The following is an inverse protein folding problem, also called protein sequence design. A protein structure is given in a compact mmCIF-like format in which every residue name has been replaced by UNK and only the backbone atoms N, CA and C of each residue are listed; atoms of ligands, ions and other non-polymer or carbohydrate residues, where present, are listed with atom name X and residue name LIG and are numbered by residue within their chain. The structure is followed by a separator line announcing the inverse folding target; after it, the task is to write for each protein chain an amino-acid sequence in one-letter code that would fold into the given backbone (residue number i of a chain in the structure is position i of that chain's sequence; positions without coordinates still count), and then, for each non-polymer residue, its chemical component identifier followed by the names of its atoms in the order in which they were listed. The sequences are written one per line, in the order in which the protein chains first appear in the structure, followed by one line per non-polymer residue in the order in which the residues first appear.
data_IF_995465087455
#
_entry.id   IF_995465087455
#
_cell.length_a   1.000
_cell.length_b   1.000
_cell.length_c   1.000
_cell.angle_alpha   90.00
_cell.angle_beta   90.00
_cell.angle_gamma   90.00
#
_symmetry.space_group_name_H-M   'P 1'
#
loop_
_entity.id
_entity.type
_entity.pdbx_description
1 polymer ?
#
# COMPACT_ATOMS: atom_id res chain seq x y z
N UNK A 1 13.04 -9.09 28.45
CA UNK A 1 11.23 -9.87 28.14
C UNK A 1 10.81 -9.29 26.73
N UNK A 2 10.68 -10.19 25.48
CA UNK A 2 10.31 -9.21 24.35
C UNK A 2 8.92 -9.18 24.51
N UNK A 3 8.37 -7.91 23.94
CA UNK A 3 6.71 -8.24 24.27
C UNK A 3 6.50 -8.46 22.80
N UNK A 4 4.78 -8.53 22.73
CA UNK A 4 4.72 -8.36 21.50
C UNK A 4 4.88 -7.58 20.06
N UNK A 5 4.93 -6.24 20.41
CA UNK A 5 4.68 -5.42 19.86
C UNK A 5 6.38 -5.28 19.58
N UNK A 6 7.26 -6.12 20.26
CA UNK A 6 8.99 -6.12 19.63
C UNK A 6 8.83 -7.12 18.42
N UNK A 7 8.42 -7.87 18.78
CA UNK A 7 8.25 -9.08 17.86
C UNK A 7 7.46 -8.70 16.57
N UNK A 8 6.44 -7.76 16.73
CA UNK A 8 5.68 -7.93 15.69
C UNK A 8 6.73 -6.36 14.35
N UNK A 9 7.36 -5.58 15.14
CA UNK A 9 8.25 -4.72 14.76
C UNK A 9 9.25 -5.72 14.07
N UNK A 10 9.97 -6.64 15.05
CA UNK A 10 10.79 -7.28 14.19
C UNK A 10 10.79 -8.50 12.83
N UNK A 11 9.39 -8.99 12.83
CA UNK A 11 8.39 -9.47 12.02
C UNK A 11 8.27 -8.65 10.42
N UNK A 12 7.56 -7.55 10.76
CA UNK A 12 7.43 -6.58 9.70
C UNK A 12 8.87 -6.22 9.29
N UNK A 13 9.94 -6.22 9.40
CA UNK A 13 11.18 -5.96 8.83
C UNK A 13 11.73 -7.01 8.02
N UNK A 14 11.40 -8.18 8.37
CA UNK A 14 11.26 -8.99 6.71
C UNK A 14 10.96 -9.31 6.13
N UNK A 15 11.20 -9.94 5.07
CA UNK A 15 10.91 -9.74 3.69
C UNK A 15 9.00 -10.13 3.52
N UNK A 16 8.95 -10.81 4.37
CA UNK A 16 7.76 -11.74 4.67
C UNK A 16 7.23 -10.55 5.06
N UNK A 17 7.05 -9.81 6.09
CA UNK A 17 6.36 -8.79 6.99
C UNK A 17 6.54 -7.42 5.91
N UNK A 18 7.68 -7.51 5.60
CA UNK A 18 7.49 -6.31 4.47
C UNK A 18 6.56 -6.50 3.51
N UNK A 19 6.14 -7.45 2.77
CA UNK A 19 5.59 -7.73 1.58
C UNK A 19 4.09 -7.33 1.49
N UNK A 20 3.63 -8.34 3.43
CA UNK A 20 2.24 -8.23 3.74
C UNK A 20 2.27 -6.54 3.89
N UNK A 21 2.76 -5.85 4.73
CA UNK A 21 2.50 -4.54 4.65
C UNK A 21 2.31 -3.83 3.47
N UNK A 22 3.20 -3.99 3.19
CA UNK A 22 3.06 -3.23 1.25
C UNK A 22 1.39 -3.97 0.43
N UNK A 23 1.54 -5.05 0.56
CA UNK A 23 0.47 -5.64 0.31
C UNK A 23 -0.99 -4.83 1.00
N UNK A 24 -1.19 -5.01 2.33
CA UNK A 24 -2.14 -4.39 3.17
C UNK A 24 -1.97 -2.88 2.52
N UNK A 25 -1.00 -2.20 2.12
CA UNK A 25 -1.38 -0.36 2.33
C UNK A 25 -1.76 -0.40 0.47
N UNK A 26 -1.29 -1.43 -0.39
CA UNK A 26 -2.01 -1.59 -1.36
C UNK A 26 -3.13 -1.41 -2.10
N UNK A 27 -3.77 -2.41 -0.89
CA UNK A 27 -5.20 -2.65 -1.48
C UNK A 27 -6.41 -1.61 0.04
N UNK A 28 -5.16 -1.04 0.89
CA UNK A 28 -5.87 0.09 1.40
C UNK A 28 -6.48 1.01 0.41
N UNK A 29 -5.43 1.39 -0.17
CA UNK A 29 -5.45 2.96 -1.25
C UNK A 29 -6.19 2.69 -2.11
N UNK A 30 -6.43 1.42 -3.32
CA UNK A 30 -6.95 1.07 -4.24
C UNK A 30 -8.64 1.02 -3.58
N UNK A 31 -8.62 0.34 -2.32
CA UNK A 31 -10.07 0.28 -1.85
C UNK A 31 -10.86 1.66 -1.14
N UNK A 32 -10.07 2.92 -1.12
CA UNK A 32 -10.31 3.72 -0.45
C UNK A 32 -10.93 4.62 -1.45
N UNK A 33 -9.52 4.10 -2.86
CA UNK A 33 -10.25 5.41 -4.18
C UNK A 33 -11.35 5.18 -4.77
N UNK A 34 -12.31 3.62 -4.65
CA UNK A 34 -13.18 3.32 -4.79
C UNK A 34 -14.71 3.77 -3.98
N UNK A 35 -14.77 4.15 -2.53
CA UNK A 35 -15.10 4.73 -2.18
C UNK A 35 -15.94 5.86 -2.55
N UNK A 36 -17.91 5.94 -2.55
CA UNK A 36 -18.49 6.65 -3.52
C UNK A 36 -19.74 7.24 -1.85
N UNK A 37 -20.09 8.51 -2.48
CA UNK A 37 -19.35 9.25 -3.19
C UNK A 37 -18.30 9.97 -2.92
N UNK A 38 -17.48 10.59 -4.14
CA UNK A 38 -16.23 10.78 -3.72
C UNK A 38 -15.77 11.94 -3.25
N UNK A 39 -16.99 12.30 -2.47
CA UNK A 39 -16.70 13.65 -1.10
C UNK A 39 -16.38 12.72 -0.05
N UNK A 40 -16.62 11.23 0.27
CA UNK A 40 -16.37 11.01 1.01
C UNK A 40 -15.05 9.82 1.52
N UNK A 41 -14.37 10.10 0.26
CA UNK A 41 -12.90 9.69 0.35
C UNK A 41 -12.11 10.12 1.06
N UNK A 42 -11.37 9.37 1.21
CA UNK A 42 -10.60 10.09 2.62
C UNK A 42 -8.94 10.82 1.73
N UNK A 43 -9.02 12.01 0.89
CA UNK A 43 -8.25 12.16 0.71
C UNK A 43 -6.74 12.50 0.78
N UNK A 44 -6.59 13.24 2.39
CA UNK A 44 -5.20 13.00 2.65
C UNK A 44 -4.92 11.87 3.23
N UNK A 45 -5.66 10.92 3.46
CA UNK A 45 -5.21 9.62 4.09
C UNK A 45 -4.96 8.94 2.92
N UNK A 46 -5.41 8.69 1.49
CA UNK A 46 -4.78 8.50 0.58
C UNK A 46 -3.55 8.51 0.26
N UNK A 47 -3.55 9.87 0.17
CA UNK A 47 -2.30 10.93 -0.25
C UNK A 47 -1.24 10.31 0.70
N UNK A 48 -1.18 9.80 1.86
CA UNK A 48 -0.41 9.86 3.18
C UNK A 48 0.11 8.10 2.57
N UNK A 49 -0.63 7.30 2.20
CA UNK A 49 -0.74 5.82 2.39
C UNK A 49 0.04 5.98 1.04
N UNK A 50 -0.41 6.58 -0.40
CA UNK A 50 0.79 6.33 -1.23
C UNK A 50 2.17 6.87 -1.18
N UNK A 51 2.15 7.29 -0.24
CA UNK A 51 3.99 8.60 -0.10
C UNK A 51 4.52 6.89 1.01
N UNK A 52 3.71 6.85 1.77
CA UNK A 52 4.45 5.11 2.12
C UNK A 52 4.89 4.35 1.63
N UNK A 53 3.93 4.26 0.56
CA UNK A 53 4.21 2.62 -0.17
C UNK A 53 5.46 3.25 -1.57
N UNK A 54 5.49 4.36 -1.65
CA UNK A 54 5.96 4.68 -2.59
C UNK A 54 7.74 4.31 -2.41
N UNK A 55 7.57 5.25 -0.96
CA UNK A 55 8.78 5.57 0.06
C UNK A 55 9.28 3.94 0.64
N UNK A 56 8.51 3.11 0.54
CA UNK A 56 9.08 1.95 2.22
C UNK A 56 8.79 0.40 1.17
N UNK A 57 7.99 0.74 0.04
CA UNK A 57 7.14 -0.76 -0.33
C UNK A 57 7.15 -0.68 -2.06
N UNK A 58 8.85 0.02 -3.21
CA UNK A 58 8.83 0.11 -4.05
C UNK A 58 8.21 -0.99 -4.69
N UNK A 59 8.19 -2.60 -4.52
CA UNK A 59 7.83 -3.30 -5.40
C UNK A 59 6.11 -2.97 -5.57
N UNK A 60 5.30 -2.43 -4.69
CA UNK A 60 3.70 -2.07 -4.75
C UNK A 60 3.85 -1.29 -5.44
N UNK A 61 4.49 0.15 -5.45
CA UNK A 61 4.80 0.95 -6.66
C UNK A 61 4.62 0.52 -7.84
N UNK A 62 5.96 -0.31 -7.93
CA UNK A 62 5.98 -0.59 -9.69
C UNK A 62 4.72 -1.34 -10.37
N UNK A 63 3.89 -2.12 -8.99
CA UNK A 63 2.77 -2.43 -9.41
C UNK A 63 1.92 -1.98 -10.08
N UNK A 64 1.51 -0.91 -9.43
CA UNK A 64 0.92 0.27 -9.63
C UNK A 64 0.90 0.87 -11.12
N UNK A 65 2.06 1.34 -11.28
CA UNK A 65 2.56 1.74 -12.56
C UNK A 65 2.21 0.59 -13.80
N UNK A 66 2.37 -0.69 -13.79
CA UNK A 66 2.59 -1.79 -14.50
C UNK A 66 1.20 -1.90 -14.67
N UNK A 67 0.12 -1.83 -13.91
CA UNK A 67 -1.28 -1.69 -14.41
C UNK A 67 -1.62 -0.93 -14.61
N UNK A 68 -1.09 0.49 -14.50
CA UNK A 68 -1.86 1.27 -15.26
C UNK A 68 -1.50 1.72 -17.00
N UNK A 69 -0.12 0.70 -17.09
CA UNK A 69 0.47 0.45 -18.53
C UNK A 69 -0.16 -0.68 -19.60
N UNK A 70 -1.04 -1.50 -18.32
CA UNK A 70 -1.40 -2.46 -18.83
C UNK A 70 -2.69 -1.94 -19.43
N UNK A 71 -3.25 -1.10 -18.61
CA UNK A 71 -4.73 -1.13 -19.52
C UNK A 71 -4.64 0.20 -20.62
N UNK A 72 -3.51 1.17 -20.87
CA UNK A 72 -3.16 1.37 -21.81
C UNK A 72 -2.79 0.75 -22.92
N UNK A 73 -1.80 -0.17 -22.62
CA UNK A 73 -1.63 -1.43 -23.75
C UNK A 73 -2.91 -2.15 -24.31
N UNK A 74 -4.04 -2.42 -23.67
CA UNK A 74 -5.03 -3.18 -23.81
C UNK A 74 -5.83 -2.00 -25.02
N UNK A 75 -5.87 -1.26 -24.99
CA UNK A 75 -6.26 0.03 -26.07
C UNK A 75 -5.99 -0.15 -27.37
#
# INVERSE_FOLDING_TARGET
MSSDKEKAAEFANTPRGNYILGQALYIAIESLKQVEPEAMREISNISDMEFIRDNLFPIFSALKSHTKDTEVEAL
#
